data_IF_142006882736
#
_entry.id   IF_142006882736
#
_cell.length_a   1.000
_cell.length_b   1.000
_cell.length_c   1.000
_cell.angle_alpha   90.00
_cell.angle_beta   90.00
_cell.angle_gamma   90.00
#
_symmetry.space_group_name_H-M   'P 1'
#
loop_
_entity.id
_entity.type
_entity.pdbx_description
1 polymer ?
#
# COMPACT_ATOMS: atom_id res chain seq x y z
N UNK A 1 -18.53 15.01 -18.43
CA UNK A 1 -17.84 13.79 -18.59
C UNK A 1 -16.51 14.28 -18.12
N UNK A 2 -16.11 13.85 -16.64
CA UNK A 2 -15.14 14.26 -16.01
C UNK A 2 -13.95 12.74 -16.80
N UNK A 3 -12.87 13.48 -17.59
CA UNK A 3 -11.37 12.43 -17.71
C UNK A 3 -10.86 12.40 -16.12
N UNK A 4 -11.43 11.28 -14.84
CA UNK A 4 -10.43 10.78 -13.73
C UNK A 4 -9.12 11.17 -14.76
N UNK A 5 -8.47 11.70 -14.82
CA UNK A 5 -6.71 11.25 -14.93
C UNK A 5 -6.37 10.91 -13.75
N UNK A 6 -6.27 9.56 -13.26
CA UNK A 6 -5.64 8.83 -12.23
C UNK A 6 -4.01 8.87 -12.20
N UNK A 7 -3.65 10.16 -11.59
CA UNK A 7 -2.38 10.25 -11.00
C UNK A 7 -2.72 9.52 -9.64
N UNK A 8 -2.19 8.17 -9.90
CA UNK A 8 -2.42 7.35 -8.94
C UNK A 8 -1.11 7.76 -7.89
N UNK A 9 -1.80 8.88 -6.86
CA UNK A 9 -0.74 9.40 -5.35
C UNK A 9 -0.25 7.94 -4.90
N UNK A 10 1.12 7.90 -5.10
CA UNK A 10 1.44 6.36 -4.38
C UNK A 10 1.26 6.16 -2.94
N UNK A 11 0.46 6.93 -2.45
CA UNK A 11 -0.35 6.12 -1.31
C UNK A 11 -1.85 5.40 -1.78
N UNK A 12 -2.52 5.85 -2.78
CA UNK A 12 -3.33 5.16 -3.80
C UNK A 12 -2.99 4.06 -4.31
N UNK A 13 -1.83 4.05 -5.28
CA UNK A 13 -1.25 2.95 -5.81
C UNK A 13 -1.56 1.63 -4.19
N UNK A 14 -0.72 1.95 -3.26
CA UNK A 14 -0.24 1.24 -2.06
C UNK A 14 -1.74 0.60 -1.49
N UNK A 15 -2.98 1.56 -1.59
CA UNK A 15 -4.22 1.28 -1.08
C UNK A 15 -4.83 0.27 -1.92
N UNK A 16 -4.93 0.40 -3.06
CA UNK A 16 -5.00 -0.55 -3.87
C UNK A 16 -4.78 -1.92 -3.97
N UNK A 17 -3.00 -1.93 -3.80
CA UNK A 17 -2.73 -3.03 -3.55
C UNK A 17 -2.73 -4.04 -2.12
N UNK A 18 -3.21 -2.86 -1.25
CA UNK A 18 -3.23 -3.68 0.45
C UNK A 18 -4.36 -4.13 0.11
N UNK A 19 -6.02 -3.37 -0.33
CA UNK A 19 -6.83 -4.08 -0.99
C UNK A 19 -7.05 -5.52 -1.73
N UNK A 20 -6.38 -5.58 -2.34
CA UNK A 20 -5.86 -6.71 -3.36
C UNK A 20 -4.84 -7.74 -2.73
N UNK A 21 -4.46 -7.54 -1.90
CA UNK A 21 -3.51 -8.54 -0.72
C UNK A 21 -3.69 -9.09 0.43
N UNK A 22 -5.25 -8.90 1.02
CA UNK A 22 -5.92 -8.71 2.13
C UNK A 22 -5.68 -10.34 3.32
N UNK A 23 -4.97 -10.79 2.39
CA UNK A 23 -5.31 -12.09 2.84
C UNK A 23 -3.32 -12.17 3.21
N UNK A 24 -2.48 -11.52 2.85
CA UNK A 24 -1.17 -11.69 2.53
C UNK A 24 -0.50 -10.80 3.48
N UNK A 25 -1.26 -9.79 4.13
CA UNK A 25 -0.93 -8.74 4.88
C UNK A 25 0.16 -8.70 6.18
N UNK A 26 0.11 -10.29 6.40
CA UNK A 26 0.97 -11.08 7.65
C UNK A 26 2.28 -10.68 6.82
N UNK A 27 2.52 -11.25 5.59
CA UNK A 27 3.89 -11.21 5.30
C UNK A 27 4.05 -10.23 4.37
N UNK A 28 3.20 -9.43 4.13
CA UNK A 28 4.03 -8.29 3.48
C UNK A 28 4.59 -7.19 4.85
N UNK A 29 4.00 -7.81 5.94
CA UNK A 29 4.12 -6.89 7.10
C UNK A 29 5.68 -7.32 7.70
N UNK A 30 5.77 -8.51 7.45
CA UNK A 30 7.02 -9.21 8.42
C UNK A 30 8.34 -8.45 7.30
N UNK A 31 7.96 -8.82 5.84
CA UNK A 31 8.90 -8.56 4.85
C UNK A 31 9.10 -7.15 4.30
N UNK A 32 8.04 -6.42 4.36
CA UNK A 32 8.71 -5.09 4.40
C UNK A 32 9.15 -4.29 5.12
N UNK A 33 9.25 -4.91 6.92
CA UNK A 33 9.14 -4.63 8.34
C UNK A 33 8.22 -3.01 7.93
N UNK A 34 7.21 -3.03 7.58
CA UNK A 34 6.23 -2.16 8.24
C UNK A 34 4.68 -3.15 9.47
N UNK A 35 4.50 -2.67 10.44
CA UNK A 35 4.22 -3.05 11.26
C UNK A 35 2.18 -3.24 10.66
N UNK A 36 2.15 -4.53 11.20
CA UNK A 36 1.12 -4.74 10.26
C UNK A 36 -0.53 -3.79 10.63
N UNK A 37 -0.27 -3.38 11.93
CA UNK A 37 -1.08 -2.37 12.39
C UNK A 37 -1.48 -1.07 11.37
N UNK A 38 -0.07 -0.66 11.11
CA UNK A 38 0.19 0.57 9.55
C UNK A 38 -0.05 -0.11 8.50
N UNK A 39 -0.41 -1.32 7.89
CA UNK A 39 -0.96 -1.41 6.96
C UNK A 39 -2.47 -1.51 6.92
N UNK A 40 -3.11 -1.43 8.00
CA UNK A 40 -4.44 -1.47 8.64
C UNK A 40 -4.78 -0.59 8.45
N UNK A 41 -3.68 1.10 8.76
CA UNK A 41 -4.54 2.13 8.99
C UNK A 41 -3.86 2.96 7.57
N UNK A 42 -3.28 2.80 6.94
CA UNK A 42 -3.04 3.01 5.36
C UNK A 42 -4.20 2.39 4.51
N UNK A 43 -4.41 0.98 4.92
CA UNK A 43 -6.02 0.22 4.31
C UNK A 43 -7.48 1.11 4.13
N UNK A 44 -7.21 1.36 5.47
CA UNK A 44 -8.40 2.17 6.13
C UNK A 44 -8.40 4.17 6.09
N UNK A 45 -7.51 4.29 5.53
CA UNK A 45 -7.45 5.69 5.15
C UNK A 45 -6.99 6.61 6.56
N UNK A 46 -7.06 5.66 7.68
CA UNK A 46 -6.98 6.56 9.20
C UNK A 46 -6.12 7.36 9.57
N UNK A 47 -4.82 7.04 8.84
CA UNK A 47 -3.41 7.96 8.41
C UNK A 47 -3.77 8.86 7.46
N UNK A 48 -3.75 9.88 7.79
CA UNK A 48 -4.03 11.31 7.02
C UNK A 48 -2.09 11.08 6.89
N UNK A 49 -1.11 11.14 7.49
CA UNK A 49 0.22 11.16 6.60
C UNK A 49 1.06 9.62 7.01
N UNK A 50 0.92 9.17 6.50
CA UNK A 50 1.65 7.63 7.00
C UNK A 50 3.12 8.11 6.70
N UNK A 51 3.96 7.66 7.48
CA UNK A 51 5.76 8.17 7.17
C UNK A 51 5.88 7.83 6.01
N UNK A 52 6.95 8.74 4.80
CA UNK A 52 7.19 8.26 4.03
C UNK A 52 8.00 6.89 3.76
N UNK A 53 8.90 6.77 4.79
CA UNK A 53 9.55 5.43 5.37
C UNK A 53 8.60 4.48 4.79
N UNK A 54 7.54 4.47 5.59
CA UNK A 54 6.26 3.20 5.38
C UNK A 54 5.78 2.79 4.11
N UNK A 55 5.72 3.95 3.54
CA UNK A 55 5.01 4.04 2.16
C UNK A 55 6.07 3.90 1.22
N UNK A 56 7.22 4.27 1.26
CA UNK A 56 8.76 4.01 0.60
C UNK A 56 8.72 2.13 0.71
N UNK A 57 8.86 1.81 1.91
CA UNK A 57 9.05 0.32 1.90
C UNK A 57 8.22 -0.26 1.24
N UNK A 58 6.88 -0.25 1.57
CA UNK A 58 5.69 -1.11 0.98
C UNK A 58 5.76 -0.68 -0.68
N UNK A 59 6.08 0.37 -1.22
CA UNK A 59 5.95 0.59 -2.81
C UNK A 59 6.70 -0.21 -3.34
N UNK A 60 8.48 -0.32 -2.28
CA UNK A 60 9.42 -1.30 -2.85
C UNK A 60 8.75 -2.63 -3.17
N UNK A 61 8.31 -3.17 -1.87
CA UNK A 61 7.74 -4.47 -2.07
C UNK A 61 6.89 -4.52 -3.04
N UNK A 62 5.96 -4.07 -2.95
CA UNK A 62 5.31 -4.53 -4.59
C UNK A 62 5.53 -3.98 -5.84
N UNK A 63 6.53 -3.09 -5.70
CA UNK A 63 7.43 -3.07 -7.33
C UNK A 63 8.27 -4.46 -7.67
N UNK A 64 8.74 -4.82 -6.21
CA UNK A 64 9.22 -6.23 -6.86
C UNK A 64 8.72 -7.58 -6.40
N UNK A 65 7.78 -7.70 -6.11
CA UNK A 65 7.09 -8.38 -5.95
C UNK A 65 5.30 -8.39 -6.81
N UNK A 66 5.46 -7.76 -8.20
CA UNK A 66 4.02 -7.49 -8.90
C UNK A 66 3.60 -8.20 -8.73
N UNK A 67 1.69 -8.42 -8.63
CA UNK A 67 1.23 -9.15 -8.99
C UNK A 67 0.86 -9.26 -9.96
N UNK A 68 1.03 -10.22 -11.12
CA UNK A 68 1.30 -11.40 -12.00
C UNK A 68 -0.93 -11.14 -12.32
N UNK A 69 -0.71 -10.38 -13.36
CA UNK A 69 -2.22 -9.83 -13.23
C UNK A 69 -3.19 -10.96 -13.81
#
# INVERSE_FOLDING_TARGET
>A
MPITTHQQDLLGFIKDELARRRGEWREISATAKVPYFTLSKISSGATKDPRISSVQALANYFNEHPKAA
#
